data_IF_692842428191
#
_entry.id   IF_692842428191
#
_cell.length_a   1.000
_cell.length_b   1.000
_cell.length_c   1.000
_cell.angle_alpha   90.00
_cell.angle_beta   90.00
_cell.angle_gamma   90.00
#
_symmetry.space_group_name_H-M   'P 1'
#
loop_
_entity.id
_entity.type
_entity.pdbx_description
1 polymer ?
#
# COMPACT_ATOMS: atom_id res chain seq x y z
N UNK A 1 16.44 -85.49 2.72
CA UNK A 1 15.26 -86.36 3.06
C UNK A 1 14.43 -85.92 4.19
N UNK A 2 13.38 -86.04 4.08
CA UNK A 2 12.46 -85.63 5.35
C UNK A 2 12.08 -83.82 5.06
N UNK A 3 11.40 -83.25 4.96
CA UNK A 3 9.57 -83.49 4.91
C UNK A 3 9.46 -82.91 6.86
N UNK A 4 9.16 -81.86 7.04
CA UNK A 4 7.58 -81.81 7.39
C UNK A 4 7.30 -80.19 7.88
N UNK A 5 5.60 -80.12 7.59
CA UNK A 5 4.74 -78.81 7.38
C UNK A 5 4.57 -77.80 9.13
N UNK A 6 4.06 -76.52 8.70
CA UNK A 6 3.66 -75.87 9.44
C UNK A 6 2.78 -76.63 10.52
N UNK A 7 2.99 -75.64 11.59
CA UNK A 7 1.23 -74.73 12.11
C UNK A 7 1.40 -73.56 13.51
N UNK A 8 0.97 -72.61 13.49
CA UNK A 8 0.28 -71.90 14.79
C UNK A 8 0.69 -71.26 15.93
N UNK A 9 1.46 -70.46 16.37
CA UNK A 9 0.45 -69.89 17.88
C UNK A 9 1.22 -68.17 17.57
N UNK A 10 0.56 -67.35 18.50
CA UNK A 10 0.71 -66.16 18.52
C UNK A 10 1.91 -65.33 18.98
N UNK A 11 1.90 -64.03 18.14
CA UNK A 11 2.46 -62.79 19.00
C UNK A 11 1.78 -61.96 19.01
N UNK A 12 1.68 -61.17 20.19
CA UNK A 12 0.69 -60.52 20.67
C UNK A 12 1.98 -59.21 20.51
N UNK A 13 1.74 -58.19 19.49
CA UNK A 13 2.52 -57.13 19.43
C UNK A 13 1.72 -55.81 20.00
N UNK A 14 2.37 -55.65 21.55
CA UNK A 14 2.27 -54.83 22.36
C UNK A 14 2.96 -53.08 21.36
N UNK A 15 2.05 -51.86 21.68
CA UNK A 15 2.31 -50.66 21.64
C UNK A 15 4.09 -50.42 21.13
N UNK A 16 4.03 -49.42 20.03
CA UNK A 16 5.20 -48.62 20.13
C UNK A 16 5.01 -48.27 18.28
N UNK A 17 4.80 -46.76 18.50
CA UNK A 17 5.51 -45.85 17.24
C UNK A 17 4.61 -45.40 16.03
N UNK A 18 3.86 -44.93 16.12
CA UNK A 18 3.43 -43.60 15.22
C UNK A 18 3.75 -41.94 15.57
N UNK A 19 4.93 -42.06 14.95
CA UNK A 19 5.91 -40.78 15.03
C UNK A 19 5.92 -39.95 13.56
N UNK A 20 4.70 -39.80 12.75
CA UNK A 20 4.68 -38.96 11.81
C UNK A 20 4.46 -37.35 12.16
N UNK A 21 6.47 -37.18 12.56
CA UNK A 21 6.79 -35.48 12.56
C UNK A 21 6.11 -34.95 11.38
N UNK A 22 4.68 -34.12 11.60
CA UNK A 22 4.38 -33.44 10.41
C UNK A 22 5.18 -32.07 10.66
N UNK A 23 6.07 -31.91 10.05
CA UNK A 23 6.88 -30.68 10.22
C UNK A 23 5.62 -29.45 9.97
N UNK A 24 5.02 -28.75 10.92
CA UNK A 24 4.30 -28.18 10.27
C UNK A 24 5.28 -26.64 10.17
N UNK A 25 5.76 -26.18 9.21
CA UNK A 25 6.74 -24.74 8.87
C UNK A 25 5.26 -23.58 9.21
N UNK A 26 5.65 -23.18 10.52
CA UNK A 26 5.33 -22.46 11.09
C UNK A 26 5.62 -21.21 10.00
N UNK A 27 4.66 -20.98 8.98
CA UNK A 27 5.09 -19.51 8.55
C UNK A 27 4.41 -18.81 9.40
N UNK A 28 5.50 -18.19 10.41
CA UNK A 28 5.58 -16.98 11.21
C UNK A 28 5.26 -15.65 10.16
N UNK A 29 3.86 -15.72 9.89
CA UNK A 29 3.51 -14.46 9.28
C UNK A 29 3.68 -12.96 10.39
N UNK A 30 5.32 -12.99 10.38
CA UNK A 30 5.82 -11.87 11.74
C UNK A 30 4.67 -10.33 11.85
N UNK A 31 4.35 -10.22 12.91
CA UNK A 31 3.11 -9.43 13.18
C UNK A 31 4.56 -8.06 13.22
N UNK A 32 4.13 -6.72 12.52
CA UNK A 32 4.79 -5.84 11.72
C UNK A 32 4.70 -5.36 13.30
N UNK A 33 5.19 -5.26 14.64
CA UNK A 33 4.90 -4.44 15.63
C UNK A 33 6.32 -3.50 15.79
N UNK A 34 6.24 -2.56 15.16
CA UNK A 34 7.16 -1.54 15.65
C UNK A 34 6.94 -0.67 16.91
N UNK A 35 7.43 -0.45 17.94
CA UNK A 35 7.09 0.86 19.43
C UNK A 35 6.52 1.78 18.52
N UNK A 36 4.84 1.76 18.64
CA UNK A 36 4.33 2.95 17.86
C UNK A 36 3.50 4.05 18.46
N UNK A 37 3.94 4.32 19.49
CA UNK A 37 3.51 5.50 20.62
C UNK A 37 4.37 6.83 20.19
N UNK A 38 5.23 6.70 19.10
CA UNK A 38 5.94 7.97 18.47
C UNK A 38 5.54 8.51 17.39
N UNK A 39 5.00 7.58 16.79
CA UNK A 39 4.89 7.79 15.20
C UNK A 39 3.25 8.34 15.00
N UNK A 40 3.19 9.28 14.30
CA UNK A 40 1.64 9.52 13.35
C UNK A 40 1.16 8.42 12.76
N UNK A 41 -0.35 8.65 13.01
CA UNK A 41 -0.80 6.92 12.90
C UNK A 41 -0.86 6.76 11.52
N UNK A 42 -0.91 7.72 10.12
CA UNK A 42 -0.45 8.25 8.98
C UNK A 42 1.29 7.47 8.40
N UNK A 43 1.81 7.79 9.17
CA UNK A 43 3.13 7.40 9.11
C UNK A 43 3.40 5.79 9.85
N UNK A 44 2.77 5.17 9.78
CA UNK A 44 3.07 3.51 10.70
C UNK A 44 2.53 2.24 9.42
N UNK A 45 3.46 1.60 9.61
CA UNK A 45 3.91 0.92 7.67
C UNK A 45 2.09 0.00 8.12
N UNK A 46 1.67 -0.50 7.31
CA UNK A 46 0.37 -0.79 7.12
C UNK A 46 0.44 -2.07 5.79
N UNK A 47 -0.08 -2.83 6.09
CA UNK A 47 -0.58 -3.84 5.01
C UNK A 47 -2.05 -4.46 4.08
N UNK A 48 -1.55 -4.12 3.15
CA UNK A 48 -2.69 -4.21 1.73
C UNK A 48 -2.64 -5.71 1.30
N UNK A 49 -3.19 -6.86 1.32
CA UNK A 49 -3.21 -7.75 -0.16
C UNK A 49 -1.59 -8.66 0.22
N UNK A 50 -1.43 -8.83 1.38
CA UNK A 50 -0.22 -9.17 2.22
C UNK A 50 1.10 -8.63 1.75
N UNK A 51 1.27 -7.37 0.88
CA UNK A 51 2.56 -6.57 0.55
C UNK A 51 2.02 -5.27 1.72
N UNK A 52 3.45 -5.32 2.24
CA UNK A 52 3.66 -4.67 3.94
C UNK A 52 4.22 -3.11 3.09
N UNK A 53 4.01 -1.82 3.18
CA UNK A 53 3.91 -0.81 2.76
C UNK A 53 4.42 0.54 4.30
N UNK A 54 5.61 0.55 4.03
CA UNK A 54 6.23 1.67 4.93
C UNK A 54 6.55 3.07 4.73
N UNK A 55 5.40 3.86 4.89
CA UNK A 55 5.83 5.54 4.44
C UNK A 55 7.07 6.00 4.76
N UNK A 56 7.54 6.86 3.66
CA UNK A 56 8.95 7.53 3.58
C UNK A 56 8.97 8.69 4.57
N UNK A 57 10.47 8.86 5.61
CA UNK A 57 10.23 9.51 6.99
C UNK A 57 10.13 11.35 6.21
N UNK A 58 10.09 11.40 4.67
CA UNK A 58 10.27 12.65 4.24
C UNK A 58 9.93 12.65 2.71
N UNK A 59 9.46 13.79 2.15
CA UNK A 59 9.18 13.80 0.49
C UNK A 59 10.93 14.10 -0.29
N UNK A 60 11.69 14.89 0.71
CA UNK A 60 12.66 15.25 0.04
C UNK A 60 13.60 14.79 -0.99
N UNK A 61 13.60 15.15 -1.98
CA UNK A 61 14.23 14.76 -3.38
C UNK A 61 13.60 13.73 -4.00
N UNK A 62 12.43 13.54 -3.55
CA UNK A 62 11.38 12.09 -4.37
C UNK A 62 11.03 13.11 -5.65
N UNK A 63 11.97 12.30 -6.33
CA UNK A 63 10.84 11.92 -8.15
C UNK A 63 10.38 10.21 -8.40
N UNK A 64 9.62 10.31 -8.79
CA UNK A 64 9.07 9.19 -9.80
C UNK A 64 8.49 9.29 -11.20
N UNK A 65 8.15 8.41 -11.69
CA UNK A 65 7.75 8.06 -13.12
C UNK A 65 7.19 7.11 -13.21
N UNK A 66 5.84 7.06 -13.67
CA UNK A 66 4.72 5.74 -13.58
C UNK A 66 3.56 5.64 -14.17
N UNK A 67 2.88 5.21 -14.07
CA UNK A 67 1.38 5.25 -14.36
C UNK A 67 0.47 5.79 -13.40
N UNK A 68 -0.47 7.06 -14.01
CA UNK A 68 -1.75 7.71 -13.28
C UNK A 68 -3.05 7.40 -13.13
N UNK A 69 -3.92 7.41 -12.41
CA UNK A 69 -5.27 7.11 -12.84
C UNK A 69 -5.77 8.27 -11.80
N UNK A 70 -7.34 7.91 -11.98
CA UNK A 70 -8.06 9.22 -11.13
C UNK A 70 -9.40 8.18 -10.37
N UNK A 71 -9.27 8.69 -9.00
CA UNK A 71 -10.80 7.81 -8.18
C UNK A 71 -12.03 8.65 -8.65
N UNK A 72 -13.15 8.11 -8.61
CA UNK A 72 -14.46 8.44 -9.15
C UNK A 72 -15.56 8.64 -7.65
N UNK A 73 -16.54 8.96 -8.39
CA UNK A 73 -17.45 9.41 -7.47
C UNK A 73 -18.12 8.39 -6.09
N UNK A 74 -17.73 7.20 -6.13
CA UNK A 74 -18.12 6.02 -5.88
C UNK A 74 -16.58 6.61 -4.12
N UNK A 75 -15.89 7.59 -4.18
CA UNK A 75 -15.17 7.41 -2.64
C UNK A 75 -15.89 8.85 -2.09
N UNK A 76 -16.13 9.46 -3.17
CA UNK A 76 -16.61 11.11 -2.28
C UNK A 76 -17.42 11.43 -1.21
N UNK A 77 -17.45 11.69 -0.42
CA UNK A 77 -18.02 11.78 0.95
C UNK A 77 -17.23 10.87 2.10
N UNK A 78 -16.35 9.99 1.51
CA UNK A 78 -15.80 9.12 2.44
C UNK A 78 -14.49 9.54 3.38
N UNK A 79 -14.15 9.10 4.51
CA UNK A 79 -12.98 9.12 5.43
C UNK A 79 -11.84 9.19 4.20
N UNK A 80 -10.85 9.81 3.61
CA UNK A 80 -9.21 9.53 3.30
C UNK A 80 -8.42 8.83 4.84
N UNK A 81 -6.98 8.06 4.06
CA UNK A 81 -6.44 7.75 5.23
C UNK A 81 -5.67 8.58 6.55
N UNK A 82 -6.01 10.05 5.50
CA UNK A 82 -5.53 10.79 6.87
C UNK A 82 -6.78 11.24 7.59
N UNK A 83 -7.75 10.91 7.21
CA UNK A 83 -9.36 11.32 8.19
C UNK A 83 -10.36 12.68 7.63
N UNK A 84 -9.32 13.02 6.50
CA UNK A 84 -10.13 14.05 5.93
C UNK A 84 -11.44 13.72 5.18
N UNK A 85 -11.87 14.37 4.88
CA UNK A 85 -13.54 13.52 4.00
C UNK A 85 -13.44 14.11 2.39
N UNK A 86 -13.14 12.80 1.58
CA UNK A 86 -12.97 13.39 0.56
C UNK A 86 -13.40 13.74 -0.89
N UNK A 87 -12.85 15.21 -1.54
CA UNK A 87 -13.48 15.76 -2.27
C UNK A 87 -13.33 15.81 -3.84
N UNK A 88 -13.87 14.73 -4.21
CA UNK A 88 -13.38 14.77 -5.83
C UNK A 88 -13.25 16.26 -6.87
N UNK A 89 -13.50 17.29 -6.34
CA UNK A 89 -13.54 18.27 -7.10
C UNK A 89 -12.24 19.05 -6.42
N UNK A 90 -11.20 18.57 -5.32
CA UNK A 90 -10.26 19.29 -4.62
C UNK A 90 -9.10 18.95 -5.43
N UNK A 91 -8.39 19.34 -5.15
CA UNK A 91 -6.56 19.34 -6.13
C UNK A 91 -5.83 18.54 -5.37
N UNK A 92 -6.04 17.13 -5.01
CA UNK A 92 -5.54 16.23 -4.40
C UNK A 92 -5.31 14.50 -5.08
N UNK A 93 -4.42 13.94 -3.99
CA UNK A 93 -4.20 12.31 -4.69
C UNK A 93 -3.82 11.57 -3.91
N UNK A 94 -3.98 9.92 -3.88
CA UNK A 94 -3.70 9.18 -3.44
C UNK A 94 -1.70 8.69 -3.67
N UNK A 95 -1.42 8.63 -2.03
CA UNK A 95 -0.13 8.06 -2.53
C UNK A 95 0.48 6.88 -1.45
N UNK A 96 1.30 5.73 -1.83
CA UNK A 96 1.72 4.54 -1.40
C UNK A 96 2.33 4.61 -0.29
N UNK A 97 3.43 6.30 -0.45
CA UNK A 97 5.01 5.73 0.47
C UNK A 97 4.69 7.39 1.41
N UNK A 98 4.64 8.50 -0.08
CA UNK A 98 4.71 9.94 0.68
C UNK A 98 3.86 10.38 1.73
N UNK A 99 4.92 11.09 2.60
CA UNK A 99 3.91 11.96 3.69
C UNK A 99 2.67 12.16 3.79
N UNK A 100 1.98 12.52 4.72
CA UNK A 100 0.88 13.01 4.34
C UNK A 100 1.06 14.96 4.31
N UNK A 101 0.09 15.32 3.12
CA UNK A 101 0.68 16.64 2.87
C UNK A 101 1.48 17.21 1.84
N UNK A 102 2.34 16.31 1.75
CA UNK A 102 3.29 16.40 0.44
C UNK A 102 2.70 17.19 -0.86
N UNK A 103 2.93 18.12 -1.52
CA UNK A 103 2.81 18.93 -2.09
C UNK A 103 3.34 17.86 -3.40
N UNK A 104 2.88 17.66 -4.37
CA UNK A 104 2.91 16.95 -5.75
C UNK A 104 2.96 17.97 -6.95
N UNK A 105 4.17 18.16 -7.87
CA UNK A 105 4.32 18.73 -8.90
C UNK A 105 3.53 17.59 -10.01
N UNK A 106 2.80 16.91 -10.83
CA UNK A 106 2.55 16.54 -11.45
C UNK A 106 2.29 16.66 -12.67
N UNK A 107 3.16 16.20 -13.60
CA UNK A 107 3.18 16.46 -15.04
C UNK A 107 2.80 14.85 -16.00
N UNK A 108 1.54 15.57 -16.84
CA UNK A 108 0.99 14.25 -17.67
C UNK A 108 2.42 14.45 -19.00
N UNK A 109 2.69 13.05 -19.14
CA UNK A 109 4.01 13.56 -20.04
C UNK A 109 3.38 12.76 -21.79
N UNK A 110 2.47 12.85 -21.34
CA UNK A 110 1.54 12.55 -23.21
C UNK A 110 0.99 13.71 -23.92
N UNK A 111 0.84 14.62 -22.85
CA UNK A 111 0.26 16.35 -23.19
C UNK A 111 1.22 17.37 -22.77
N UNK A 112 2.22 17.40 -21.74
CA UNK A 112 2.68 18.67 -20.97
C UNK A 112 2.46 18.94 -20.18
N UNK A 113 0.70 18.87 -20.02
CA UNK A 113 0.17 19.50 -18.89
C UNK A 113 0.24 19.18 -17.55
N UNK A 114 0.22 20.10 -16.57
CA UNK A 114 1.22 20.17 -15.23
C UNK A 114 0.06 20.67 -14.09
N UNK A 115 -0.23 19.97 -12.99
CA UNK A 115 -0.80 20.87 -12.04
C UNK A 115 -0.25 20.34 -10.28
N UNK A 116 -0.15 20.72 -9.67
CA UNK A 116 0.13 20.97 -7.98
C UNK A 116 -1.04 20.09 -7.58
N UNK A 117 -0.66 19.38 -6.62
CA UNK A 117 -1.51 18.19 -5.79
C UNK A 117 -1.18 18.10 -4.82
N UNK A 118 -1.77 17.99 -3.47
CA UNK A 118 -1.43 17.32 -2.45
C UNK A 118 -1.90 15.74 -1.68
N UNK A 119 -1.10 15.19 -1.40
CA UNK A 119 -1.35 13.84 -1.15
C UNK A 119 -2.39 14.07 0.61
N UNK A 120 -3.11 13.22 0.42
CA UNK A 120 -4.07 13.08 1.86
C UNK A 120 -4.55 11.83 1.39
N UNK A 121 -4.13 10.46 0.83
CA UNK A 121 -5.02 9.09 0.84
C UNK A 121 -3.74 8.32 0.46
N UNK A 122 -3.68 7.39 0.71
CA UNK A 122 -2.84 5.54 0.37
C UNK A 122 -3.81 5.54 -0.78
N UNK A 123 -2.75 4.53 -1.49
CA UNK A 123 -3.12 4.12 -2.88
C UNK A 123 -2.02 4.59 -3.79
N UNK A 124 -2.68 4.19 -5.07
CA UNK A 124 -3.00 2.89 -5.38
C UNK A 124 -2.52 1.83 -5.09
N UNK A 125 -3.43 0.87 -5.12
CA UNK A 125 -3.36 -0.68 -4.60
C UNK A 125 -3.72 -1.64 -5.76
N UNK A 126 -3.84 -0.60 -7.26
CA UNK A 126 -3.50 -1.76 -8.54
C UNK A 126 -2.40 -1.84 -8.59
N UNK A 127 -1.97 -3.05 -9.40
CA UNK A 127 -0.14 -3.29 -10.19
C UNK A 127 0.07 -2.40 -10.96
N UNK A 128 1.66 -1.60 -10.80
CA UNK A 128 1.66 -0.32 -12.04
C UNK A 128 1.50 0.55 -12.03
N UNK A 129 0.77 1.29 -11.15
CA UNK A 129 0.12 2.52 -11.06
C UNK A 129 0.88 3.11 -9.82
N UNK A 130 1.64 4.35 -9.83
CA UNK A 130 1.97 5.07 -8.48
C UNK A 130 1.47 6.38 -8.39
N UNK A 131 0.85 6.73 -8.45
CA UNK A 131 -0.46 8.00 -7.58
C UNK A 131 -2.33 7.82 -8.45
N UNK A 132 -2.68 7.69 -7.99
CA UNK A 132 -4.57 8.06 -8.16
C UNK A 132 -4.96 9.78 -8.14
N UNK A 133 -5.28 10.13 -8.69
CA UNK A 133 -5.64 11.74 -8.61
C UNK A 133 -7.26 11.96 -8.25
N UNK A 134 -7.27 13.51 -7.91
CA UNK A 134 -8.82 13.73 -7.90
C UNK A 134 -9.50 13.85 -9.16
N UNK A 135 -10.97 13.86 -9.56
CA UNK A 135 -11.16 14.04 -10.33
C UNK A 135 -11.12 15.99 -10.88
N UNK A 136 -10.80 16.67 -9.89
CA UNK A 136 -10.45 18.07 -10.00
C UNK A 136 -8.39 17.77 -10.68
N UNK A 137 -7.81 17.30 -9.85
CA UNK A 137 -6.27 17.25 -10.40
C UNK A 137 -6.76 16.88 -11.85
N UNK A 138 -7.25 15.39 -12.10
CA UNK A 138 -7.41 14.91 -13.26
C UNK A 138 -7.76 15.62 -14.76
N UNK A 139 -8.86 16.73 -14.37
CA UNK A 139 -9.38 17.31 -15.41
C UNK A 139 -8.09 18.29 -15.89
N UNK A 140 -7.42 18.87 -14.37
CA UNK A 140 -6.49 20.09 -15.30
C UNK A 140 -5.09 19.40 -15.87
N UNK A 141 -4.97 18.21 -15.62
CA UNK A 141 -3.98 17.46 -16.52
C UNK A 141 -4.33 16.73 -18.14
N UNK A 142 -5.68 16.47 -17.72
CA UNK A 142 -6.27 16.14 -19.35
C UNK A 142 -6.42 14.64 -19.15
N UNK A 143 -6.57 14.04 -17.90
CA UNK A 143 -6.53 12.36 -17.60
C UNK A 143 -7.90 12.12 -17.76
N UNK A 144 -8.48 12.38 -17.73
CA UNK A 144 -9.83 12.33 -17.33
C UNK A 144 -10.77 11.27 -18.79
N UNK A 145 -10.11 11.23 -19.68
CA UNK A 145 -11.08 10.63 -20.81
C UNK A 145 -9.92 9.31 -20.97
N UNK A 146 -8.46 9.81 -21.07
CA UNK A 146 -7.96 8.24 -21.01
C UNK A 146 -7.91 7.27 -19.74
N UNK A 147 -8.57 7.69 -18.83
CA UNK A 147 -8.64 6.73 -16.98
C UNK A 147 -7.14 6.83 -16.56
N UNK A 148 -5.99 6.82 -17.54
CA UNK A 148 -4.74 6.97 -17.37
C UNK A 148 -4.15 7.84 -18.40
N UNK A 149 -2.52 8.19 -17.76
CA UNK A 149 -1.49 8.42 -18.51
C UNK A 149 -0.16 8.00 -17.96
N UNK A 150 0.95 8.42 -18.47
CA UNK A 150 2.50 8.11 -18.07
C UNK A 150 2.56 9.72 -17.52
N UNK A 151 3.21 9.85 -16.52
CA UNK A 151 3.01 11.39 -15.42
C UNK A 151 4.63 11.00 -14.55
N UNK A 152 5.34 12.62 -14.55
CA UNK A 152 6.23 12.64 -13.67
C UNK A 152 5.51 13.16 -12.92
N UNK A 153 6.04 12.80 -11.63
CA UNK A 153 5.78 13.68 -9.86
C UNK A 153 7.15 13.76 -9.51
N UNK A 154 7.19 14.96 -8.85
CA UNK A 154 7.86 15.61 -7.88
C UNK A 154 7.87 16.36 -6.96
N UNK A 155 8.34 15.74 -5.67
CA UNK A 155 7.77 15.93 -4.53
C UNK A 155 8.45 17.79 -4.59
N UNK A 156 7.51 19.07 -3.71
CA UNK A 156 7.85 20.40 -3.95
C UNK A 156 7.83 20.74 -1.92
N UNK A 157 7.71 19.44 -1.13
CA UNK A 157 7.68 19.95 -0.13
C UNK A 157 6.68 19.68 0.82
N UNK A 158 6.90 19.05 2.11
CA UNK A 158 5.60 18.95 2.72
C UNK A 158 5.01 20.41 3.45
N UNK A 159 3.46 19.97 3.36
CA UNK A 159 2.81 20.86 4.39
C UNK A 159 2.08 20.70 5.61
N UNK A 160 3.12 21.47 6.75
CA UNK A 160 2.67 21.33 8.10
C UNK A 160 1.47 22.11 8.42
N UNK A 161 0.54 21.94 9.30
CA UNK A 161 -0.49 23.01 9.81
C UNK A 161 0.26 22.80 11.63
N UNK A 162 0.79 24.71 11.45
CA UNK A 162 1.09 24.89 13.24
C UNK A 162 0.56 25.46 13.65
N UNK A 163 -0.58 25.39 14.48
CA UNK A 163 -1.09 26.37 15.15
C UNK A 163 -2.07 27.39 14.52
N UNK A 164 -2.75 26.26 13.30
CA UNK A 164 -3.71 27.24 12.45
C UNK A 164 -2.97 27.98 11.54
N UNK A 165 -1.58 28.38 11.04
CA UNK A 165 -0.82 28.23 10.21
C UNK A 165 -0.35 27.40 9.37
N UNK A 166 -0.16 27.30 7.93
CA UNK A 166 0.83 26.54 7.26
C UNK A 166 2.19 27.10 7.06
N UNK A 167 2.83 26.12 7.62
CA UNK A 167 4.01 26.09 6.93
C UNK A 167 4.66 24.66 6.29
N UNK A 168 5.98 25.38 5.08
CA UNK A 168 6.45 24.58 4.53
C UNK A 168 7.58 24.27 5.09
N UNK A 169 7.70 22.89 4.96
CA UNK A 169 8.95 22.26 5.97
C UNK A 169 9.83 21.80 4.44
#
# INVERSE_FOLDING_TARGET
MKSIKYNVAGFCFFLLGFLVISLFIDVDTGQCALNQNKIPATQRPYCINNRTYSPLPTADGYEETGIASWYGSDFHGRATSNGETYNMHDITAAHKLLPMHTMLLVTNLDNGKKTVVRVNDRGPFVQGRIIDLSLGAAKKIGLVRSGTARVKIIALGEVKRINGQIQFK
#
